data_IF_341295515462
#
_entry.id   IF_341295515462
#
_cell.length_a   1.000
_cell.length_b   1.000
_cell.length_c   1.000
_cell.angle_alpha   90.00
_cell.angle_beta   90.00
_cell.angle_gamma   90.00
#
_symmetry.space_group_name_H-M   'P 1'
#
loop_
_entity.id
_entity.type
_entity.pdbx_description
1 polymer ?
#
# COMPACT_ATOMS: atom_id res chain seq x y z
N UNK A 1 -8.18 -9.20 12.92
CA UNK A 1 -8.09 -8.84 11.73
C UNK A 1 -8.18 -7.76 11.41
N UNK A 2 -8.82 -6.27 11.43
CA UNK A 2 -9.37 -5.41 11.62
C UNK A 2 -7.69 -4.28 11.08
N UNK A 3 -6.65 -4.94 12.09
CA UNK A 3 -5.44 -3.99 11.92
C UNK A 3 -4.84 -4.15 10.96
N UNK A 4 -4.54 -5.39 10.33
CA UNK A 4 -3.81 -5.76 8.83
C UNK A 4 -4.86 -5.04 7.76
N UNK A 5 -5.47 -5.06 7.68
CA UNK A 5 -6.61 -4.18 6.51
C UNK A 5 -7.22 -3.01 6.67
N UNK A 6 -6.38 -2.29 7.71
CA UNK A 6 -6.21 -0.47 7.70
C UNK A 6 -4.66 -0.68 8.04
N UNK A 7 -3.72 -1.22 8.00
CA UNK A 7 -2.35 -1.29 7.32
C UNK A 7 -2.12 -0.83 6.19
N UNK A 8 -3.10 -2.15 5.56
CA UNK A 8 -3.27 -2.13 3.96
C UNK A 8 -3.74 -0.77 3.13
N UNK A 9 -5.20 -0.58 3.55
CA UNK A 9 -5.73 0.83 3.36
C UNK A 9 -5.33 1.50 3.40
N UNK A 10 -4.36 2.03 4.45
CA UNK A 10 -3.49 3.35 4.35
C UNK A 10 -2.21 3.41 3.93
N UNK A 11 -1.80 2.36 3.54
CA UNK A 11 -0.56 1.98 2.35
C UNK A 11 -1.75 2.27 0.57
N UNK A 12 -2.27 1.94 0.59
CA UNK A 12 -3.14 2.04 -1.09
C UNK A 12 -3.44 3.35 -1.08
N UNK A 13 -4.15 3.80 0.11
CA UNK A 13 -4.41 4.99 -0.04
C UNK A 13 -3.19 6.17 -0.39
N UNK A 14 -2.19 6.16 0.65
CA UNK A 14 -0.45 6.43 0.07
C UNK A 14 -0.26 6.42 -0.93
N UNK A 15 -0.35 5.09 -2.04
CA UNK A 15 -0.33 5.01 -3.47
C UNK A 15 -0.94 5.59 -4.29
N UNK A 16 -2.34 6.12 -3.93
CA UNK A 16 -3.34 7.14 -4.28
C UNK A 16 -2.65 8.18 -4.27
N UNK A 17 -2.37 8.77 -3.28
CA UNK A 17 -1.97 10.33 -2.81
C UNK A 17 -0.24 10.36 -3.98
N UNK A 18 0.53 9.75 -3.82
CA UNK A 18 1.62 9.44 -4.61
C UNK A 18 1.60 9.81 -6.40
N UNK A 19 0.84 8.63 -6.30
CA UNK A 19 0.27 8.28 -8.05
C UNK A 19 -0.49 9.35 -8.95
N UNK A 20 -1.69 9.69 -8.25
CA UNK A 20 -2.84 10.22 -8.80
C UNK A 20 -3.34 11.80 -7.89
N UNK A 21 -2.61 11.89 -7.03
CA UNK A 21 -2.10 13.32 -6.10
C UNK A 21 -3.62 13.63 -5.52
N UNK A 22 -4.13 12.33 -4.87
CA UNK A 22 -5.54 12.33 -4.28
C UNK A 22 -4.66 12.83 -2.74
N UNK A 23 -6.14 13.72 -2.20
CA UNK A 23 -5.40 14.95 -0.88
C UNK A 23 -7.08 14.29 -0.24
N UNK A 24 -6.46 15.09 1.06
CA UNK A 24 -7.90 15.43 2.36
C UNK A 24 -8.20 16.26 2.09
N UNK A 25 -9.45 16.74 2.32
CA UNK A 25 -10.64 15.94 2.66
C UNK A 25 -10.54 14.65 1.10
N UNK A 26 -11.21 13.50 1.47
CA UNK A 26 -11.29 13.09 0.30
C UNK A 26 -12.87 13.23 -0.20
N UNK A 27 -13.20 13.49 -1.36
CA UNK A 27 -14.27 13.52 -2.00
C UNK A 27 -15.01 12.09 -2.50
N UNK A 28 -15.99 12.05 -1.75
CA UNK A 28 -16.45 10.13 -2.11
C UNK A 28 -17.88 10.62 -2.74
N UNK A 29 -18.35 10.09 -3.80
CA UNK A 29 -19.47 9.69 -4.49
C UNK A 29 -19.77 8.81 -3.93
N UNK A 30 -21.17 8.85 -2.96
CA UNK A 30 -22.09 8.18 -2.80
C UNK A 30 -23.49 7.38 -3.67
N UNK A 31 -23.91 6.44 -4.08
CA UNK A 31 -24.60 6.24 -4.60
C UNK A 31 -25.63 5.67 -3.87
N UNK A 32 -27.13 5.31 -4.40
CA UNK A 32 -28.27 5.22 -3.85
C UNK A 32 -28.13 3.70 -2.86
N UNK A 33 -27.98 2.57 -3.35
CA UNK A 33 -27.68 1.44 -3.40
C UNK A 33 -27.06 1.21 -1.80
N UNK A 34 -25.84 2.00 -1.95
CA UNK A 34 -24.35 2.56 -0.92
C UNK A 34 -25.61 2.89 0.29
N UNK A 35 -26.31 3.66 0.40
CA UNK A 35 -27.17 4.48 1.13
C UNK A 35 -27.86 3.78 1.78
N UNK A 36 -28.77 2.84 1.29
CA UNK A 36 -29.86 1.54 1.22
C UNK A 36 -29.05 1.00 2.82
N UNK A 37 -28.12 0.34 2.12
CA UNK A 37 -27.60 -0.83 2.68
C UNK A 37 -26.73 -0.49 3.48
N UNK A 38 -26.25 0.51 4.08
CA UNK A 38 -25.65 1.72 5.22
C UNK A 38 -26.71 1.34 6.27
N UNK A 39 -28.06 1.53 6.03
CA UNK A 39 -29.10 1.76 6.88
C UNK A 39 -29.57 0.45 7.23
N UNK A 40 -29.38 -0.45 6.16
CA UNK A 40 -29.74 -1.88 6.51
C UNK A 40 -28.96 -2.73 8.11
N UNK A 41 -27.73 -2.64 7.59
CA UNK A 41 -26.51 -2.86 8.70
C UNK A 41 -26.77 -1.76 9.98
N UNK A 42 -27.15 -0.78 9.93
CA UNK A 42 -27.08 0.44 11.09
C UNK A 42 -26.26 0.95 11.13
N UNK A 43 -24.90 1.45 10.08
CA UNK A 43 -23.67 1.48 9.93
C UNK A 43 -23.83 3.72 9.74
N UNK A 44 -23.28 4.11 10.70
CA UNK A 44 -22.19 5.32 10.10
C UNK A 44 -21.24 5.09 8.93
N UNK A 45 -21.75 6.21 7.94
CA UNK A 45 -21.76 5.82 6.83
C UNK A 45 -20.30 6.94 6.59
N UNK A 46 -20.36 8.21 7.22
CA UNK A 46 -19.13 9.01 7.51
C UNK A 46 -18.06 8.72 7.94
N UNK A 47 -18.30 8.21 9.22
CA UNK A 47 -17.18 7.92 9.82
C UNK A 47 -16.92 6.25 9.21
N UNK A 48 -17.70 5.89 8.90
CA UNK A 48 -16.85 4.00 7.89
C UNK A 48 -16.00 4.57 7.16
N UNK A 49 -16.51 5.54 6.14
CA UNK A 49 -15.96 6.08 5.07
C UNK A 49 -14.18 6.85 5.67
N UNK A 50 -14.19 7.46 7.08
CA UNK A 50 -12.88 8.62 7.72
C UNK A 50 -12.06 6.80 7.90
N UNK A 51 -12.46 6.04 9.16
CA UNK A 51 -11.94 4.99 9.06
C UNK A 51 -11.57 3.49 7.94
N UNK A 52 -11.98 4.34 6.51
CA UNK A 52 -11.43 3.11 6.16
C UNK A 52 -10.62 3.94 4.69
N UNK A 53 -10.66 5.12 4.80
CA UNK A 53 -9.74 5.89 3.79
C UNK A 53 -8.40 6.41 4.22
N UNK A 54 -8.61 6.58 5.89
CA UNK A 54 -7.51 7.56 6.86
C UNK A 54 -7.67 8.81 6.98
N UNK A 55 -8.48 9.48 6.52
CA UNK A 55 -8.74 10.85 6.61
C UNK A 55 -9.92 11.29 6.56
N UNK A 56 -9.81 12.58 6.90
CA UNK A 56 -11.15 13.33 6.60
C UNK A 56 -11.82 12.94 4.96
N UNK A 57 -13.74 13.13 5.17
CA UNK A 57 -14.15 12.75 3.84
C UNK A 57 -15.15 13.25 3.78
N UNK A 58 -15.41 13.95 2.28
CA UNK A 58 -16.17 14.68 1.99
C UNK A 58 -17.99 13.99 1.22
N UNK A 59 -18.47 13.31 1.57
CA UNK A 59 -19.19 12.84 1.21
C UNK A 59 -20.56 13.16 0.19
N UNK A 60 -20.73 12.90 -1.19
CA UNK A 60 -21.21 13.68 -1.74
C UNK A 60 -22.11 12.56 -2.73
N UNK A 61 -23.12 13.03 -2.95
CA UNK A 61 -24.21 12.53 -3.58
C UNK A 61 -24.88 12.97 -5.05
N UNK A 62 -24.76 12.48 -6.28
CA UNK A 62 -24.92 12.48 -7.48
C UNK A 62 -26.76 12.91 -7.82
N UNK A 63 -26.73 13.82 -8.64
CA UNK A 63 -28.64 14.17 -8.37
C UNK A 63 -29.10 13.06 -9.18
N UNK A 64 -28.99 11.89 -10.11
CA UNK A 64 -29.91 10.92 -10.41
C UNK A 64 -29.79 9.84 -9.29
N UNK A 65 -28.75 9.58 -8.49
CA UNK A 65 -28.85 8.57 -6.91
C UNK A 65 -29.38 9.30 -6.14
N UNK A 66 -29.72 10.66 -6.24
CA UNK A 66 -30.72 11.20 -5.61
C UNK A 66 -32.35 11.19 -6.01
N UNK A 67 -32.43 10.94 -7.56
CA UNK A 67 -33.89 10.87 -8.06
C UNK A 67 -34.21 9.34 -8.04
N UNK A 68 -33.16 8.47 -7.82
CA UNK A 68 -33.47 7.17 -7.25
C UNK A 68 -33.89 6.65 -6.19
N UNK A 69 -33.44 7.67 -5.48
CA UNK A 69 -33.86 7.41 -3.82
C UNK A 69 -35.18 7.84 -3.53
N UNK A 70 -35.67 9.21 -4.72
CA UNK A 70 -37.01 9.89 -4.82
C UNK A 70 -37.98 8.64 -5.47
N UNK A 71 -37.70 8.05 -6.74
CA UNK A 71 -38.83 7.14 -6.98
C UNK A 71 -38.98 6.05 -6.42
N UNK A 72 -37.64 5.81 -5.36
CA UNK A 72 -38.57 4.50 -4.32
C UNK A 72 -39.01 5.17 -2.90
N UNK A 73 -39.55 6.44 -2.76
CA UNK A 73 -39.99 6.99 -1.82
C UNK A 73 -40.87 6.12 -1.27
N UNK A 74 -41.87 5.48 -1.90
CA UNK A 74 -43.14 4.61 -1.74
C UNK A 74 -42.45 3.73 -1.05
N UNK A 75 -41.27 3.03 -0.44
CA UNK A 75 -40.92 2.13 0.31
C UNK A 75 -40.79 2.02 1.63
N UNK A 76 -40.97 1.25 2.84
CA UNK A 76 -41.09 1.72 4.10
C UNK A 76 -39.92 2.44 4.40
N UNK A 77 -39.27 3.23 5.43
CA UNK A 77 -38.29 3.13 5.29
C UNK A 77 -37.18 4.46 4.58
N UNK A 78 -37.55 4.51 3.62
CA UNK A 78 -36.85 5.23 2.03
C UNK A 78 -36.95 6.92 2.53
N UNK A 79 -38.17 7.32 3.57
CA UNK A 79 -38.75 8.49 4.19
C UNK A 79 -37.12 8.98 4.64
N UNK A 80 -36.83 8.29 5.50
CA UNK A 80 -35.22 8.27 6.18
C UNK A 80 -34.31 8.81 6.07
N UNK A 81 -34.37 7.53 4.64
CA UNK A 81 -32.91 7.55 3.66
C UNK A 81 -32.67 9.06 2.95
N UNK A 82 -33.79 9.58 2.39
CA UNK A 82 -33.58 10.47 1.93
C UNK A 82 -33.59 11.92 2.33
N UNK A 83 -33.87 11.85 3.70
CA UNK A 83 -33.18 13.18 4.63
C UNK A 83 -32.05 12.68 5.28
N UNK A 84 -31.25 11.75 5.16
CA UNK A 84 -30.11 11.12 5.84
C UNK A 84 -29.57 12.34 4.48
N UNK A 85 -29.34 11.65 3.24
CA UNK A 85 -28.72 11.73 1.88
C UNK A 85 -28.61 13.51 1.72
N UNK A 86 -30.22 13.72 2.18
CA UNK A 86 -30.10 15.20 1.83
C UNK A 86 -29.09 16.05 2.82
N UNK A 87 -28.61 15.59 4.02
CA UNK A 87 -26.77 16.04 4.56
C UNK A 87 -26.08 16.23 3.84
N UNK A 88 -25.86 15.28 2.76
CA UNK A 88 -24.62 15.41 1.90
C UNK A 88 -24.19 16.08 0.54
N UNK A 89 -23.32 16.81 0.25
CA UNK A 89 -23.36 17.29 -0.56
C UNK A 89 -23.92 17.02 -2.10
N UNK A 90 -24.63 18.20 -2.49
CA UNK A 90 -25.12 17.39 -3.79
C UNK A 90 -23.95 17.66 -5.22
N UNK A 91 -23.29 16.99 -5.75
CA UNK A 91 -23.30 16.74 -7.27
C UNK A 91 -23.90 17.17 -8.04
N UNK A 92 -23.70 17.89 -9.32
CA UNK A 92 -24.39 18.20 -10.26
C UNK A 92 -23.83 17.36 -10.90
N UNK A 93 -24.36 16.15 -11.99
CA UNK A 93 -24.21 15.40 -12.76
C UNK A 93 -24.34 16.15 -14.27
N UNK A 94 -25.18 16.97 -14.70
CA UNK A 94 -25.52 17.72 -15.69
C UNK A 94 -26.82 16.93 -16.47
N UNK A 95 -27.07 15.86 -16.28
CA UNK A 95 -28.82 15.31 -16.24
C UNK A 95 -29.94 15.63 -16.03
N UNK A 96 -30.61 16.76 -16.72
CA UNK A 96 -31.67 17.19 -15.95
C UNK A 96 -32.46 16.92 -16.02
N UNK A 97 -33.70 16.82 -15.64
CA UNK A 97 -35.20 16.05 -15.16
C UNK A 97 -35.58 17.11 -16.78
N UNK A 98 -35.67 17.71 -16.71
CA UNK A 98 -35.94 18.08 -18.52
C UNK A 98 -35.74 17.89 -19.98
N UNK A 99 -34.45 17.20 -19.63
CA UNK A 99 -33.54 16.33 -20.50
C UNK A 99 -33.87 14.55 -21.00
N UNK A 100 -33.93 14.24 -19.22
CA UNK A 100 -34.31 13.01 -18.37
C UNK A 100 -35.33 12.47 -17.44
N UNK A 101 -36.74 12.79 -18.40
CA UNK A 101 -38.15 12.23 -17.38
C UNK A 101 -37.64 11.37 -16.10
N UNK A 102 -37.01 10.32 -16.67
CA UNK A 102 -36.41 9.58 -15.76
C UNK A 102 -34.73 9.26 -15.21
N UNK A 103 -34.10 9.17 -14.19
CA UNK A 103 -33.11 9.13 -13.75
C UNK A 103 -31.81 8.44 -14.74
N UNK A 104 -31.19 8.46 -15.20
CA UNK A 104 -30.48 7.65 -16.39
C UNK A 104 -29.37 6.79 -14.76
N UNK A 105 -28.58 5.53 -15.33
CA UNK A 105 -28.66 4.94 -14.83
C UNK A 105 -27.27 5.35 -13.70
N UNK A 106 -26.94 4.52 -12.80
CA UNK A 106 -25.77 4.79 -11.64
C UNK A 106 -24.88 4.68 -12.66
N UNK A 107 -24.76 3.42 -13.06
CA UNK A 107 -22.82 3.39 -14.22
C UNK A 107 -23.37 4.33 -14.91
N UNK A 108 -23.97 5.19 -15.96
CA UNK A 108 -23.88 6.13 -16.84
C UNK A 108 -23.92 7.42 -16.01
N UNK A 109 -24.52 7.76 -15.10
CA UNK A 109 -24.69 8.74 -14.34
C UNK A 109 -23.19 8.75 -13.57
N UNK A 110 -22.27 8.21 -12.60
CA UNK A 110 -20.87 8.09 -12.42
C UNK A 110 -20.11 8.08 -12.54
N UNK A 111 -20.02 7.48 -14.37
CA UNK A 111 -19.16 7.63 -15.34
C UNK A 111 -19.25 8.62 -15.74
N UNK A 112 -20.07 9.66 -16.11
CA UNK A 112 -20.13 11.26 -16.80
C UNK A 112 -19.64 11.81 -15.60
N UNK A 113 -19.67 11.79 -14.59
CA UNK A 113 -19.57 12.64 -13.26
C UNK A 113 -17.63 12.18 -13.26
N UNK A 114 -17.24 11.14 -13.44
CA UNK A 114 -15.52 10.57 -13.21
C UNK A 114 -14.63 10.75 -14.07
N UNK A 115 -15.66 10.35 -15.59
CA UNK A 115 -14.88 10.90 -16.56
C UNK A 115 -15.50 11.49 -17.06
N UNK A 116 -16.39 12.95 -17.74
CA UNK A 116 -16.76 13.98 -18.55
C UNK A 116 -15.74 13.86 -19.74
N UNK A 117 -14.66 13.59 -20.19
CA UNK A 117 -13.82 13.47 -21.12
C UNK A 117 -13.75 12.25 -21.78
N UNK A 118 -14.22 11.05 -21.39
CA UNK A 118 -13.78 9.74 -22.30
C UNK A 118 -12.38 9.68 -22.22
N UNK A 119 -11.44 10.57 -21.50
CA UNK A 119 -10.07 10.28 -20.97
C UNK A 119 -9.72 9.25 -20.06
N UNK A 120 -10.48 8.42 -19.60
CA UNK A 120 -10.15 7.30 -19.15
C UNK A 120 -9.63 7.46 -17.71
N UNK A 121 -9.55 8.37 -16.96
CA UNK A 121 -8.76 9.51 -16.29
C UNK A 121 -9.31 10.29 -14.95
N UNK A 122 -9.17 9.57 -13.67
CA UNK A 122 -9.76 10.52 -12.63
C UNK A 122 -9.71 11.80 -12.43
N UNK A 123 -9.43 12.49 -13.53
CA UNK A 123 -9.03 14.47 -13.30
C UNK A 123 -9.85 14.50 -12.38
N UNK A 124 -10.66 14.31 -11.57
CA UNK A 124 -11.57 15.30 -9.94
C UNK A 124 -11.24 14.75 -9.23
N UNK A 125 -10.64 13.29 -8.87
CA UNK A 125 -10.12 12.38 -8.12
C UNK A 125 -10.69 12.22 -7.00
N UNK A 126 -12.25 11.73 -7.74
CA UNK A 126 -13.41 11.28 -6.98
C UNK A 126 -12.88 9.54 -6.41
N UNK A 127 -13.44 9.05 -5.17
CA UNK A 127 -13.49 7.82 -4.18
C UNK A 127 -14.90 7.25 -4.66
N UNK A 128 -15.39 6.19 -5.23
CA UNK A 128 -16.65 6.27 -5.60
C UNK A 128 -17.09 4.81 -4.78
N UNK A 129 -18.06 5.03 -4.26
CA UNK A 129 -18.80 4.22 -2.71
C UNK A 129 -19.88 3.49 -3.41
N UNK A 130 -20.34 2.80 -4.11
CA UNK A 130 -21.08 1.67 -5.03
C UNK A 130 -21.17 0.51 -4.76
N UNK A 131 -22.61 -0.21 -4.28
CA UNK A 131 -22.60 -1.37 -4.22
C UNK A 131 -22.55 -2.50 -5.43
N UNK A 132 -23.80 -2.38 -6.30
CA UNK A 132 -23.42 -2.44 -7.33
C UNK A 132 -22.49 -3.14 -7.69
N UNK A 133 -22.37 -4.43 -9.10
CA UNK A 133 -21.00 -4.95 -9.18
C UNK A 133 -20.61 -4.51 -10.33
N UNK A 134 -21.73 -3.96 -11.73
CA UNK A 134 -21.63 -3.51 -12.68
C UNK A 134 -20.67 -1.92 -12.88
N UNK A 135 -21.42 -1.14 -11.95
CA UNK A 135 -20.48 0.09 -11.93
C UNK A 135 -19.01 0.24 -11.70
N UNK A 136 -18.69 -0.91 -10.39
CA UNK A 136 -17.65 -1.39 -9.94
C UNK A 136 -16.64 -2.36 -11.14
N UNK A 137 -16.64 -2.86 -11.78
CA UNK A 137 -16.37 -3.10 -13.07
C UNK A 137 -15.68 -2.47 -14.18
N UNK A 138 -17.35 -1.39 -13.89
CA UNK A 138 -17.17 -0.47 -15.50
C UNK A 138 -15.50 0.42 -14.46
N UNK A 139 -15.46 1.25 -13.41
CA UNK A 139 -14.71 2.06 -12.56
C UNK A 139 -13.45 1.37 -12.87
N UNK A 140 -13.47 0.23 -12.56
CA UNK A 140 -12.08 -0.32 -12.60
C UNK A 140 -11.03 -0.12 -14.13
N UNK A 141 -11.99 0.38 -15.07
CA UNK A 141 -11.74 0.48 -16.34
C UNK A 141 -11.05 1.86 -16.38
N UNK A 142 -10.99 2.90 -15.28
CA UNK A 142 -11.14 3.85 -15.35
C UNK A 142 -9.73 3.76 -14.22
N UNK A 143 -8.20 4.78 -15.03
CA UNK A 143 -7.36 4.61 -14.23
C UNK A 143 -7.68 6.08 -12.51
N UNK A 144 -6.81 5.41 -11.93
CA UNK A 144 -6.92 5.72 -10.35
C UNK A 144 -8.31 6.55 -9.32
N UNK A 145 -9.07 5.79 -9.41
CA UNK A 145 -10.68 5.56 -8.48
C UNK A 145 -10.69 4.00 -7.91
N UNK A 146 -10.25 5.02 -6.34
CA UNK A 146 -10.60 4.07 -5.18
C UNK A 146 -12.21 3.61 -5.05
N UNK A 147 -12.61 2.32 -5.36
CA UNK A 147 -13.95 1.99 -5.15
C UNK A 147 -13.45 1.32 -3.44
N UNK A 148 -15.30 1.35 -2.91
CA UNK A 148 -15.66 1.54 -1.44
C UNK A 148 -16.58 0.32 -1.80
N UNK A 149 -16.89 -0.78 -1.46
CA UNK A 149 -18.44 -0.97 -1.03
C UNK A 149 -18.56 -1.58 0.56
N UNK A 150 -19.62 -2.14 0.73
CA UNK A 150 -20.10 -2.64 1.90
C UNK A 150 -20.76 -4.35 1.93
N UNK A 151 -19.73 -4.89 2.57
CA UNK A 151 -20.19 -6.48 2.84
C UNK A 151 -20.72 -6.78 3.59
N UNK A 152 -21.98 -7.24 4.20
CA UNK A 152 -22.48 -7.15 5.46
C UNK A 152 -22.26 -6.06 6.38
N UNK A 153 -22.16 -6.25 7.60
CA UNK A 153 -21.92 -4.55 8.68
C UNK A 153 -20.14 -4.52 8.72
N UNK A 154 -19.80 -4.79 7.24
CA UNK A 154 -18.37 -4.24 7.22
C UNK A 154 -18.06 -3.50 5.73
N UNK A 155 -17.48 -1.94 6.10
CA UNK A 155 -17.10 -1.36 4.21
C UNK A 155 -15.63 -1.66 4.35
N UNK A 156 -15.47 -1.55 2.82
CA UNK A 156 -14.50 -2.70 2.31
C UNK A 156 -14.00 -1.38 1.13
N UNK A 157 -12.92 -1.59 0.96
CA UNK A 157 -11.62 -0.62 0.07
C UNK A 157 -11.56 -1.93 -1.07
N UNK A 158 -11.54 -1.61 -1.95
CA UNK A 158 -10.89 -2.61 -2.99
C UNK A 158 -9.61 -2.30 -3.70
N UNK A 159 -9.05 -3.15 -3.34
CA UNK A 159 -7.17 -3.21 -4.14
C UNK A 159 -7.24 -2.33 -5.53
N UNK A 160 -6.11 -1.71 -5.36
CA UNK A 160 -5.99 -1.19 -6.65
C UNK A 160 -6.32 -1.44 -8.40
N UNK A 161 -7.08 -1.31 -9.37
CA UNK A 161 -7.08 -1.99 -10.23
C UNK A 161 -6.23 -2.17 -11.04
N UNK A 162 -6.10 -3.44 -11.89
CA UNK A 162 -4.61 -3.62 -13.05
C UNK A 162 -4.44 -2.69 -13.79
N UNK A 163 -5.30 -2.00 -14.50
CA UNK A 163 -4.78 -1.11 -15.61
C UNK A 163 -4.13 0.56 -14.83
N UNK A 164 -4.82 0.67 -13.34
CA UNK A 164 -4.34 1.24 -12.56
C UNK A 164 -2.84 1.29 -11.90
N UNK A 165 -2.68 0.21 -11.27
CA UNK A 165 -1.20 -0.54 -11.19
C UNK A 165 -0.09 -0.40 -11.98
N UNK A 166 -0.86 -1.08 -13.33
CA UNK A 166 0.20 -1.15 -14.23
C UNK A 166 0.48 0.01 -14.89
N UNK A 167 -0.25 1.67 -15.40
CA UNK A 167 -0.35 2.80 -15.51
C UNK A 167 0.71 3.21 -13.97
N UNK A 168 0.94 2.73 -13.22
CA UNK A 168 1.41 3.44 -12.24
C UNK A 168 2.84 2.75 -12.20
N UNK A 169 3.12 1.55 -12.32
CA UNK A 169 4.43 1.09 -12.80
C UNK A 169 5.23 1.28 -13.58
N UNK A 170 4.35 2.01 -14.53
CA UNK A 170 5.35 2.23 -16.12
C UNK A 170 5.49 3.60 -15.96
N UNK A 171 4.52 4.25 -15.37
CA UNK A 171 4.92 5.78 -14.91
C UNK A 171 6.30 5.89 -14.26
N UNK A 172 6.43 5.11 -12.99
CA UNK A 172 7.49 4.93 -11.76
C UNK A 172 8.81 4.48 -12.65
N UNK A 173 8.98 3.35 -13.53
CA UNK A 173 9.70 3.20 -14.16
C UNK A 173 10.36 4.09 -15.66
N UNK A 174 9.50 4.86 -15.80
CA UNK A 174 9.85 5.62 -16.51
C UNK A 174 10.70 7.34 -15.57
N UNK A 175 9.95 7.52 -14.57
CA UNK A 175 10.22 8.17 -13.85
C UNK A 175 12.12 8.06 -12.82
N UNK A 176 11.49 6.57 -12.71
CA UNK A 176 13.60 6.15 -12.21
C UNK A 176 14.42 6.27 -13.32
N UNK A 177 14.09 5.51 -14.50
CA UNK A 177 14.77 5.80 -15.86
C UNK A 177 15.26 7.12 -15.93
N UNK A 178 14.34 8.04 -16.05
CA UNK A 178 15.03 9.30 -16.36
C UNK A 178 15.38 9.94 -14.87
N UNK A 179 15.31 9.63 -13.92
CA UNK A 179 16.39 10.01 -12.39
C UNK A 179 17.73 9.32 -12.89
N UNK A 180 17.92 8.46 -13.37
CA UNK A 180 18.92 7.17 -13.74
C UNK A 180 20.10 8.12 -14.34
N UNK A 181 19.30 8.84 -15.55
CA UNK A 181 19.53 9.46 -16.71
C UNK A 181 20.44 10.65 -16.29
N UNK A 182 19.63 11.36 -15.36
CA UNK A 182 19.93 12.56 -14.93
C UNK A 182 21.50 12.07 -13.63
N UNK A 183 21.34 11.58 -13.38
CA UNK A 183 22.21 10.91 -12.12
C UNK A 183 24.00 10.35 -12.84
N UNK A 184 23.10 9.65 -14.10
CA UNK A 184 25.13 9.47 -14.86
C UNK A 184 25.26 9.98 -16.03
N UNK A 185 24.71 11.62 -15.63
CA UNK A 185 25.26 12.34 -16.36
C UNK A 185 27.06 13.13 -15.46
N UNK A 186 26.82 13.29 -13.69
CA UNK A 186 27.37 13.73 -13.21
C UNK A 186 28.65 12.70 -12.57
N UNK A 187 28.11 11.59 -13.08
CA UNK A 187 29.72 10.39 -12.05
C UNK A 187 30.26 9.96 -13.11
N UNK A 188 30.82 9.61 -14.67
CA UNK A 188 31.80 9.99 -15.79
C UNK A 188 32.69 11.01 -14.97
N UNK A 189 33.57 10.83 -13.92
CA UNK A 189 34.49 11.95 -13.41
C UNK A 189 35.62 11.20 -15.03
N UNK A 190 35.77 12.55 -15.66
CA UNK A 190 36.61 12.87 -17.00
C UNK A 190 37.74 11.70 -16.97
N UNK A 191 37.51 10.75 -17.45
CA UNK A 191 38.87 9.74 -18.52
C UNK A 191 38.40 10.04 -19.62
N UNK A 192 38.53 10.48 -20.15
CA UNK A 192 38.89 10.47 -21.66
C UNK A 192 39.71 9.96 -22.34
N UNK A 193 39.13 8.99 -22.92
CA UNK A 193 40.14 8.43 -23.94
C UNK A 193 38.99 8.02 -24.89
N UNK A 194 39.52 8.65 -26.09
CA UNK A 194 38.58 8.57 -27.43
C UNK A 194 38.15 6.85 -28.26
N UNK A 195 36.86 7.20 -29.00
CA UNK A 195 36.64 6.29 -30.05
C UNK A 195 36.00 7.50 -31.28
N UNK A 196 36.50 7.55 -32.54
CA UNK A 196 36.10 8.38 -33.69
C UNK A 196 35.55 8.11 -34.70
N UNK A 197 34.56 8.56 -35.28
CA UNK A 197 33.85 8.31 -36.63
C UNK A 197 32.04 8.37 -36.30
N UNK A 198 31.69 9.41 -37.19
CA UNK A 198 31.98 9.84 -38.48
C UNK A 198 31.40 10.95 -38.60
N UNK A 199 32.21 11.80 -39.59
CA UNK A 199 32.35 13.50 -40.17
C UNK A 199 30.36 14.26 -40.28
N UNK A 200 30.74 15.48 -39.89
CA UNK A 200 30.72 16.66 -41.19
C UNK A 200 31.31 17.80 -40.91
N UNK A 201 32.19 18.63 -41.63
CA UNK A 201 32.63 19.75 -42.71
C UNK A 201 32.68 20.85 -41.88
N UNK A 202 33.41 21.91 -42.64
CA UNK A 202 33.76 23.32 -42.15
C UNK A 202 34.00 24.11 -41.05
N UNK A 203 34.97 25.04 -41.57
CA UNK A 203 35.40 26.09 -40.63
C UNK A 203 36.73 26.42 -40.71
N UNK A 204 37.36 27.29 -41.55
CA UNK A 204 38.94 27.83 -41.56
C UNK A 204 39.53 28.65 -40.25
N UNK A 205 40.74 28.63 -40.40
CA UNK A 205 41.28 29.33 -39.58
C UNK A 205 42.96 29.33 -39.29
N UNK A 206 43.87 29.93 -39.92
CA UNK A 206 45.60 29.96 -39.36
C UNK A 206 45.64 30.25 -37.64
N UNK A 207 46.56 29.40 -37.57
CA UNK A 207 47.71 30.40 -36.50
C UNK A 207 48.62 29.24 -35.88
N UNK A 208 50.13 29.42 -36.06
CA UNK A 208 51.07 28.40 -35.20
C UNK A 208 50.98 29.09 -33.48
N UNK A 209 51.72 28.01 -32.58
CA UNK A 209 52.46 27.88 -31.23
C UNK A 209 52.40 27.15 -30.59
N UNK A 210 53.46 26.60 -29.91
CA UNK A 210 54.14 25.06 -30.12
C UNK A 210 53.51 24.18 -28.83
N UNK A 211 53.20 22.92 -29.10
CA UNK A 211 53.27 21.34 -27.68
C UNK A 211 54.14 21.49 -26.81
N UNK A 212 53.83 21.74 -25.89
CA UNK A 212 54.33 21.87 -24.11
C UNK A 212 54.60 20.49 -23.85
N UNK A 213 55.21 19.69 -23.71
CA UNK A 213 55.75 17.93 -23.37
C UNK A 213 54.86 17.63 -21.95
N UNK A 214 54.36 16.57 -21.71
CA UNK A 214 53.41 16.12 -20.65
C UNK A 214 55.02 15.39 -19.62
N UNK A 215 55.09 15.78 -18.37
CA UNK A 215 56.25 14.61 -17.93
C UNK A 215 55.32 13.20 -17.64
N UNK A 216 56.50 12.58 -17.81
CA UNK A 216 55.97 11.57 -17.59
C UNK A 216 55.53 10.56 -16.10
N UNK A 217 54.64 9.84 -15.67
CA UNK A 217 54.05 9.70 -14.10
C UNK A 217 54.07 8.76 -13.86
N UNK A 218 55.51 8.52 -12.64
CA UNK A 218 56.20 7.57 -12.39
C UNK A 218 55.36 6.10 -12.01
N UNK A 219 55.69 4.66 -11.91
CA UNK A 219 55.32 3.99 -11.35
C UNK A 219 54.23 3.81 -10.42
N UNK A 220 53.04 3.20 -10.56
CA UNK A 220 52.24 3.32 -9.20
C UNK A 220 52.29 2.08 -8.25
N UNK A 221 52.89 2.87 -7.15
CA UNK A 221 53.19 2.34 -5.91
C UNK A 221 51.82 1.90 -5.51
N UNK A 222 52.04 0.36 -4.51
CA UNK A 222 51.03 -0.36 -4.02
C UNK A 222 49.99 0.27 -3.36
N UNK A 223 48.48 0.43 -2.94
CA UNK A 223 47.89 1.18 -2.14
C UNK A 223 48.21 0.80 -0.87
N UNK A 224 48.38 1.75 -0.30
CA UNK A 224 48.60 2.05 1.53
C UNK A 224 47.85 1.45 2.31
N UNK A 225 46.59 0.73 1.77
CA UNK A 225 45.42 -0.23 2.74
C UNK A 225 46.26 -1.71 2.79
N UNK A 226 47.10 -2.08 1.96
CA UNK A 226 47.62 -3.11 1.65
C UNK A 226 48.52 -3.59 3.11
N UNK A 227 49.32 -3.10 3.14
CA UNK A 227 50.40 -2.98 4.78
C UNK A 227 49.67 -3.33 5.68
N UNK A 228 49.53 -4.72 6.35
CA UNK A 228 49.26 -5.17 7.36
C UNK A 228 50.26 -4.70 8.32
N UNK A 229 49.83 -3.68 9.51
CA UNK A 229 51.09 -3.40 10.32
C UNK A 229 51.73 -4.43 11.46
N UNK A 230 53.01 -4.67 11.55
CA UNK A 230 53.88 -5.67 12.08
C UNK A 230 53.22 -5.70 13.60
N UNK A 231 52.87 -6.92 14.03
CA UNK A 231 52.85 -6.85 15.70
C UNK A 231 54.10 -7.48 16.45
N UNK A 232 54.72 -6.13 17.76
CA UNK A 232 55.21 -6.94 18.44
C UNK A 232 55.13 -7.54 19.33
N UNK A 233 55.89 -8.98 19.67
CA UNK A 233 55.69 -9.92 20.52
C UNK A 233 56.58 -9.40 21.87
N UNK A 234 55.98 -9.97 23.04
CA UNK A 234 56.54 -9.94 24.65
C UNK A 234 55.71 -10.74 25.26
N UNK A 235 56.56 -11.90 25.86
CA UNK A 235 56.04 -13.22 26.73
C UNK A 235 56.78 -11.86 27.71
N UNK A 236 56.34 -12.88 29.44
CA UNK A 236 55.68 -14.24 29.91
C UNK A 236 55.64 -13.61 31.39
N UNK A 237 54.85 -14.24 31.82
CA UNK A 237 54.95 -14.50 33.52
C UNK A 237 53.54 -15.03 34.31
N UNK A 238 53.82 -16.48 35.08
CA UNK A 238 52.70 -16.71 35.79
C UNK A 238 52.95 -16.75 37.48
N UNK A 239 51.90 -16.61 37.72
CA UNK A 239 51.18 -17.53 39.43
C UNK A 239 50.91 -16.94 40.70
N UNK A 240 49.77 -18.02 40.70
CA UNK A 240 49.38 -18.25 42.20
C UNK A 240 48.70 -17.29 43.21
N UNK A 241 47.68 -17.17 43.74
CA UNK A 241 48.04 -18.44 45.18
C UNK A 241 45.86 -17.76 46.04
N UNK A 242 45.66 -18.49 46.69
CA UNK A 242 44.57 -18.29 47.36
C UNK A 242 44.62 -17.70 48.99
N UNK A 243 43.49 -17.32 48.73
CA UNK A 243 42.77 -17.50 50.76
C UNK A 243 41.15 -16.09 50.62
N UNK A 244 40.62 -15.87 51.30
CA UNK A 244 39.46 -17.02 52.20
C UNK A 244 39.45 -16.19 53.52
N UNK A 245 37.95 -16.20 54.10
CA UNK A 245 38.06 -15.94 55.11
C UNK A 245 37.87 -14.27 55.32
N UNK A 246 36.90 -13.21 56.17
CA UNK A 246 35.23 -13.88 56.49
C UNK A 246 35.08 -13.22 58.26
N UNK A 247 33.76 -12.85 58.07
CA UNK A 247 33.49 -12.38 59.55
C UNK A 247 31.80 -11.66 59.73
N UNK A 248 31.45 -11.91 60.89
CA UNK A 248 30.37 -11.85 60.96
C UNK A 248 29.71 -10.47 61.66
N UNK A 249 28.09 -10.14 61.50
CA UNK A 249 27.77 -9.08 62.51
C UNK A 249 26.07 -8.76 62.40
N UNK A 250 24.89 -8.77 63.00
CA UNK A 250 24.84 -9.02 64.50
C UNK A 250 23.30 -9.03 64.45
N UNK A 251 22.93 -9.93 65.63
CA UNK A 251 21.87 -10.49 66.08
C UNK A 251 20.66 -9.29 66.51
N UNK A 252 19.07 -9.22 66.15
CA UNK A 252 18.09 -8.41 66.66
C UNK A 252 16.94 -9.40 65.89
N UNK A 253 16.19 -9.15 67.25
CA UNK A 253 14.65 -10.45 67.44
C UNK A 253 13.56 -10.03 67.03
N UNK A 254 12.27 -10.55 66.00
CA UNK A 254 11.41 -11.02 66.32
C UNK A 254 10.31 -12.17 65.43
N UNK A 255 9.60 -13.13 66.12
CA UNK A 255 9.64 -14.32 65.26
C UNK A 255 8.06 -14.47 65.31
N UNK A 256 6.70 -15.41 64.95
CA UNK A 256 7.61 -16.62 63.68
C UNK A 256 6.34 -15.96 62.46
N UNK A 257 6.29 -16.92 61.90
CA UNK A 257 5.43 -17.99 61.31
C UNK A 257 6.34 -18.67 59.68
N UNK A 258 6.78 -19.63 59.13
CA UNK A 258 6.29 -21.34 58.69
C UNK A 258 7.02 -20.71 57.06
N UNK A 259 8.22 -20.89 56.91
CA UNK A 259 8.73 -22.50 56.49
C UNK A 259 7.52 -22.66 54.73
N UNK A 260 7.87 -23.18 53.76
CA UNK A 260 9.30 -23.69 53.32
C UNK A 260 9.78 -22.88 52.20
N UNK A 261 10.89 -23.39 51.92
CA UNK A 261 12.22 -22.93 50.83
C UNK A 261 12.06 -23.32 49.84
N UNK A 262 12.94 -22.45 48.57
CA UNK A 262 12.82 -22.93 47.04
C UNK A 262 13.91 -23.32 46.64
N UNK A 263 13.42 -23.99 45.38
CA UNK A 263 14.45 -24.45 44.51
C UNK A 263 15.09 -24.24 43.04
N UNK A 264 16.07 -24.07 42.35
CA UNK A 264 16.21 -23.78 40.77
C UNK A 264 15.66 -24.59 39.80
N UNK A 265 15.55 -23.65 38.63
CA UNK A 265 15.46 -24.69 37.56
C UNK A 265 15.60 -24.34 36.27
N UNK A 266 16.29 -23.71 35.25
CA UNK A 266 17.45 -23.89 33.93
C UNK A 266 16.41 -23.55 33.33
N UNK A 267 16.64 -22.44 32.00
CA UNK A 267 15.91 -22.18 30.83
C UNK A 267 15.90 -23.31 29.52
N UNK A 268 14.87 -23.28 29.32
CA UNK A 268 14.27 -24.35 28.83
C UNK A 268 14.38 -23.89 27.28
N UNK A 269 15.73 -23.96 26.25
CA UNK A 269 15.91 -23.66 25.30
C UNK A 269 15.06 -24.58 23.94
N UNK A 270 13.98 -23.98 23.09
CA UNK A 270 12.95 -24.40 22.07
C UNK A 270 13.84 -25.73 21.01
N UNK A 271 14.21 -27.35 21.31
CA UNK A 271 14.64 -27.88 20.06
C UNK A 271 13.07 -27.76 18.94
N UNK A 272 13.66 -27.59 17.74
CA UNK A 272 12.82 -27.88 16.72
C UNK A 272 12.39 -29.46 16.49
N UNK A 273 11.34 -29.62 16.12
CA UNK A 273 11.26 -31.55 15.69
C UNK A 273 11.28 -31.30 14.43
N UNK A 274 12.14 -32.20 13.34
CA UNK A 274 12.62 -32.15 11.98
C UNK A 274 10.93 -33.55 12.42
N UNK A 275 9.80 -33.01 10.81
CA UNK A 275 9.13 -33.90 10.24
C UNK A 275 9.85 -35.35 9.50
N UNK A 276 9.11 -36.60 9.88
CA UNK A 276 9.46 -37.98 9.22
C UNK A 276 8.49 -38.22 8.40
N UNK A 277 8.23 -38.69 7.62
CA UNK A 277 7.64 -39.78 6.64
C UNK A 277 7.11 -40.80 7.68
N UNK A 278 5.76 -41.34 7.38
CA UNK A 278 5.09 -42.36 6.76
C UNK A 278 4.06 -42.41 6.25
N UNK A 279 3.86 -43.64 5.30
CA UNK A 279 2.97 -44.38 4.11
C UNK A 279 1.61 -44.68 5.39
N UNK A 280 0.31 -44.49 4.61
CA UNK A 280 -0.69 -45.19 4.69
C UNK A 280 -1.87 -45.10 3.83
N UNK A 281 -1.78 -46.15 3.03
CA UNK A 281 -2.92 -47.02 2.70
C UNK A 281 -4.29 -46.28 1.79
N UNK A 282 -3.43 -46.38 0.68
CA UNK A 282 -4.92 -46.41 -0.39
C UNK A 282 -5.66 -47.59 -0.39
N UNK A 283 -7.36 -47.19 0.31
CA UNK A 283 -8.29 -48.09 0.09
C UNK A 283 -9.36 -47.32 -0.33
N UNK A 284 -10.24 -48.24 -1.76
CA UNK A 284 -11.47 -47.18 -2.46
C UNK A 284 -12.44 -47.43 -1.98
N UNK A 285 -13.94 -46.87 -1.94
CA UNK A 285 -14.72 -47.14 -1.39
C UNK A 285 -15.74 -46.29 -2.18
N UNK A 286 -16.38 -47.17 -3.02
CA UNK A 286 -17.77 -47.27 -3.91
C UNK A 286 -18.59 -45.66 -3.32
N UNK A 287 -19.58 -45.36 -4.64
CA UNK A 287 -21.02 -44.63 -3.88
C UNK A 287 -22.08 -45.42 -4.69
N UNK A 288 -23.33 -45.57 -3.60
CA UNK A 288 -24.47 -46.10 -4.06
C UNK A 288 -25.31 -45.60 -3.33
N UNK A 289 -26.84 -45.40 -3.27
CA UNK A 289 -27.55 -45.18 -4.01
C UNK A 289 -27.98 -43.87 -3.41
N UNK A 290 -29.60 -43.69 -4.38
CA UNK A 290 -30.10 -43.92 -5.31
C UNK A 290 -31.06 -42.71 -6.04
N UNK A 291 -31.66 -42.34 -7.18
CA UNK A 291 -32.60 -41.59 -7.51
C UNK A 291 -33.90 -42.61 -8.42
N UNK A 292 -35.20 -43.10 -8.07
CA UNK A 292 -35.98 -43.59 -8.98
C UNK A 292 -37.59 -42.99 -9.28
N UNK A 293 -37.68 -42.93 -10.05
CA UNK A 293 -39.26 -42.47 -10.54
C UNK A 293 -39.34 -42.19 -11.78
N UNK A 294 -40.12 -42.80 -12.77
CA UNK A 294 -40.45 -43.02 -13.93
C UNK A 294 -42.30 -43.05 -14.07
N UNK A 295 -42.90 -42.52 -14.29
CA UNK A 295 -44.20 -42.04 -14.65
C UNK A 295 -44.88 -40.96 -14.76
#
# INVERSE_FOLDING_TARGET
MRGKRSKQYRKLMQQYGLSYGFRVPYQVLLDAEMIRDADKFKMDLVGGLERTLHGEVKPMITQCSMRHLYAAASEPGVSYLIDKAKTYERRRCGHRPEEYPEPLSTQECLASVVDPKGSKTNKNRYVVASQELEVRKHMRGILGVPLVYINRSVMIMEPMAEASTDNREREERVKFRAGLKRGSGSLKRKREDGEEGEEKHDGAGEEDIPKKKKKAKGPKGPNPLAVKKAKKSTEEGLKSSVKKEGKESATGESNPEKSDGPEQGAKRKRKRKSKSEAEDGGVSLKPEVADEGDD
#
